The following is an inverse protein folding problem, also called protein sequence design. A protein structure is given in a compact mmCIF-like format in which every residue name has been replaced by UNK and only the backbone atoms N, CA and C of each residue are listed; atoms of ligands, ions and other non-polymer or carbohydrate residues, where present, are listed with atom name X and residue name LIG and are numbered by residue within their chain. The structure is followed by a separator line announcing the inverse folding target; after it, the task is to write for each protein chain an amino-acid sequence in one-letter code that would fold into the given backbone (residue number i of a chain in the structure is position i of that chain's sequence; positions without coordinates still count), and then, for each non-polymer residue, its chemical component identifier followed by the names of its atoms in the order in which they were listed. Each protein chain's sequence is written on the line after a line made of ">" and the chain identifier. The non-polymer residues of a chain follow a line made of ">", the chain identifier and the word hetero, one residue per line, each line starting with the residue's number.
data_IF_578519707758
#
_entry.id   IF_578519707758
#
_cell.length_a   1.000
_cell.length_b   1.000
_cell.length_c   1.000
_cell.angle_alpha   90.00
_cell.angle_beta   90.00
_cell.angle_gamma   90.00
#
_symmetry.space_group_name_H-M   'P 1'
#
loop_
_entity.id
_entity.type
_entity.pdbx_description
1 polymer ?
#
# COMPACT_ATOMS: atom_id res chain seq x y z
N UNK A 1 -16.19 -1.00 20.02
CA UNK A 1 -16.39 0.17 20.28
C UNK A 1 -18.17 0.07 20.73
N UNK A 2 -18.25 1.15 21.89
CA UNK A 2 -19.64 0.70 22.58
C UNK A 2 -20.05 1.96 23.02
N UNK A 3 -21.00 2.76 21.93
CA UNK A 3 -21.69 4.14 21.48
C UNK A 3 -23.25 3.97 22.24
N UNK A 4 -23.94 3.30 21.59
CA UNK A 4 -25.07 3.19 21.97
C UNK A 4 -26.05 1.46 21.82
N UNK A 5 -26.49 1.66 22.75
CA UNK A 5 -27.49 -0.56 22.50
C UNK A 5 -28.11 -0.19 21.42
N UNK A 6 -27.87 -1.14 20.99
CA UNK A 6 -29.10 -2.34 19.56
C UNK A 6 -29.94 -1.44 19.87
N UNK A 7 -30.57 -0.91 18.65
CA UNK A 7 -32.04 -0.27 19.14
C UNK A 7 -33.42 -1.35 19.01
N UNK A 8 -32.72 -2.86 18.52
CA UNK A 8 -33.75 -3.90 18.41
C UNK A 8 -33.73 -5.00 19.42
N UNK A 9 -32.77 -5.06 19.98
CA UNK A 9 -32.36 -6.11 21.31
C UNK A 9 -32.10 -5.81 22.71
N UNK A 10 -31.48 -4.35 22.47
CA UNK A 10 -30.65 -3.53 23.91
C UNK A 10 -29.69 -3.91 23.94
N UNK A 11 -29.00 -4.98 23.20
CA UNK A 11 -27.52 -5.27 22.99
C UNK A 11 -26.49 -4.33 23.12
N UNK A 12 -25.68 -4.33 24.33
CA UNK A 12 -24.36 -3.21 24.28
C UNK A 12 -23.26 -4.28 23.82
N UNK A 13 -22.24 -3.44 23.14
CA UNK A 13 -21.16 -4.47 22.45
C UNK A 13 -21.49 -3.82 20.94
N UNK A 14 -20.34 -3.52 20.18
CA UNK A 14 -20.24 -3.09 18.72
C UNK A 14 -18.99 -3.22 18.46
N UNK A 15 -18.60 -4.67 17.64
CA UNK A 15 -17.65 -4.73 16.82
C UNK A 15 -17.81 -4.72 15.52
N UNK A 16 -17.14 -3.69 14.83
CA UNK A 16 -17.38 -3.30 13.57
C UNK A 16 -16.59 -4.31 12.61
N UNK A 17 -16.98 -4.60 11.38
CA UNK A 17 -16.78 -5.22 10.10
C UNK A 17 -16.32 -4.60 8.77
N UNK A 18 -16.93 -3.17 8.98
CA UNK A 18 -16.33 -2.43 7.95
C UNK A 18 -16.27 -0.91 8.04
N UNK A 19 -15.11 -0.37 7.62
CA UNK A 19 -14.88 0.72 7.64
C UNK A 19 -14.67 1.76 6.40
N UNK A 20 -15.68 2.62 6.61
CA UNK A 20 -15.71 3.74 5.13
C UNK A 20 -15.71 4.97 5.21
N UNK A 21 -14.49 5.91 5.00
CA UNK A 21 -14.29 7.38 4.91
C UNK A 21 -16.22 8.16 3.67
N UNK A 22 -16.45 9.21 4.10
CA UNK A 22 -17.91 9.66 3.43
C UNK A 22 -17.57 11.10 3.36
N UNK A 23 -18.74 11.69 3.23
CA UNK A 23 -18.53 12.78 2.95
C UNK A 23 -20.07 13.32 3.56
N UNK A 24 -20.36 13.98 4.85
CA UNK A 24 -21.77 14.62 4.64
C UNK A 24 -21.96 16.02 4.96
N UNK A 25 -22.07 16.52 3.96
CA UNK A 25 -22.19 17.97 3.60
C UNK A 25 -21.34 18.94 3.40
N UNK A 26 -20.36 18.19 2.82
CA UNK A 26 -19.12 18.57 2.39
C UNK A 26 -18.10 18.59 3.98
N UNK A 27 -18.41 18.07 5.20
CA UNK A 27 -17.53 16.95 6.01
C UNK A 27 -17.44 15.78 5.82
N UNK A 28 -16.09 15.70 5.68
CA UNK A 28 -15.20 14.36 5.80
C UNK A 28 -16.07 13.51 6.85
N UNK A 29 -16.51 11.98 6.84
CA UNK A 29 -16.93 11.28 7.63
C UNK A 29 -16.20 10.13 7.82
N UNK A 30 -16.32 9.75 8.90
CA UNK A 30 -15.66 8.41 9.17
C UNK A 30 -16.81 7.26 9.32
N UNK A 31 -17.03 6.08 8.78
CA UNK A 31 -18.32 5.26 8.91
C UNK A 31 -17.75 3.92 9.51
N UNK A 32 -18.29 3.48 10.56
CA UNK A 32 -18.47 2.25 10.98
C UNK A 32 -19.34 0.86 11.16
N UNK A 33 -19.43 -0.02 10.31
CA UNK A 33 -20.42 -0.90 10.11
C UNK A 33 -19.98 -1.99 10.58
N UNK A 34 -21.21 -2.50 11.17
CA UNK A 34 -20.93 -3.99 11.78
C UNK A 34 -22.72 -4.49 12.44
N UNK A 35 -22.37 -6.01 12.54
CA UNK A 35 -23.64 -6.28 12.85
C UNK A 35 -23.81 -7.07 14.63
N UNK A 36 -24.93 -6.48 15.11
CA UNK A 36 -25.33 -6.76 16.29
C UNK A 36 -24.88 -7.84 16.64
N UNK A 37 -23.89 -8.41 17.55
CA UNK A 37 -23.99 -10.06 18.01
C UNK A 37 -24.84 -10.55 18.38
N UNK A 38 -25.83 -10.16 18.73
CA UNK A 38 -27.38 -10.76 19.81
C UNK A 38 -27.87 -10.91 18.68
N UNK A 39 -28.44 -9.97 17.36
CA UNK A 39 -29.58 -10.58 16.99
C UNK A 39 -29.47 -9.78 15.19
N UNK A 40 -27.91 -10.05 14.70
CA UNK A 40 -27.76 -9.60 13.17
C UNK A 40 -28.04 -8.23 13.08
N UNK A 41 -29.01 -7.70 13.20
CA UNK A 41 -29.06 -6.39 13.03
C UNK A 41 -27.79 -5.58 12.70
N UNK A 42 -28.29 -5.01 11.51
CA UNK A 42 -26.77 -4.61 10.67
C UNK A 42 -26.64 -2.60 11.73
N UNK A 43 -25.66 -2.24 12.03
CA UNK A 43 -25.43 -1.13 12.87
C UNK A 43 -24.34 -0.11 11.92
N UNK A 44 -24.75 1.13 12.15
CA UNK A 44 -23.84 1.96 11.04
C UNK A 44 -23.52 3.26 12.17
N UNK A 45 -22.39 3.41 12.57
CA UNK A 45 -22.06 4.86 13.18
C UNK A 45 -21.36 5.77 12.08
N UNK A 46 -21.63 7.24 11.98
CA UNK A 46 -21.03 8.05 11.41
C UNK A 46 -20.38 8.93 12.39
N UNK A 47 -19.05 8.89 12.01
CA UNK A 47 -18.68 10.39 13.04
C UNK A 47 -17.86 11.62 11.47
N UNK A 48 -17.97 12.94 11.97
CA UNK A 48 -17.52 14.06 11.48
C UNK A 48 -16.11 13.78 11.75
N UNK A 49 -15.25 13.84 11.22
CA UNK A 49 -13.72 14.47 11.06
C UNK A 49 -13.86 15.46 10.91
N UNK A 50 -13.68 16.65 12.14
CA UNK A 50 -13.52 17.94 12.52
C UNK A 50 -12.15 18.27 11.89
N UNK A 51 -11.06 17.62 11.87
CA UNK A 51 -9.81 18.07 10.83
C UNK A 51 -9.57 17.60 10.20
N UNK A 52 -9.73 17.63 8.71
CA UNK A 52 -9.43 16.52 7.72
C UNK A 52 -7.49 16.21 7.59
N UNK A 53 -6.44 17.09 8.01
CA UNK A 53 -5.70 17.25 7.25
C UNK A 53 -5.42 17.42 8.68
N UNK A 54 -5.64 16.37 9.88
CA UNK A 54 -4.79 15.92 11.14
C UNK A 54 -4.47 14.58 10.30
N UNK A 55 -2.66 13.92 10.51
CA UNK A 55 -2.07 13.07 9.77
C UNK A 55 -2.66 12.20 10.63
N UNK A 56 -3.87 10.88 10.44
CA UNK A 56 -3.63 9.97 10.95
C UNK A 56 -2.46 9.01 11.58
N UNK A 57 -2.28 8.25 13.06
CA UNK A 57 -3.04 8.42 13.47
C UNK A 57 -3.24 9.74 14.40
N UNK A 58 -4.63 10.67 14.49
CA UNK A 58 -5.10 11.49 15.55
C UNK A 58 -6.37 11.03 16.03
N UNK A 59 -6.00 10.92 17.34
CA UNK A 59 -7.22 10.98 18.11
C UNK A 59 -7.72 12.06 18.29
N UNK A 60 -8.49 12.77 18.49
CA UNK A 60 -8.92 13.89 18.85
C UNK A 60 -8.53 15.62 18.17
N UNK A 61 -8.56 16.38 18.63
CA UNK A 61 -8.02 17.89 18.52
C UNK A 61 -7.08 18.21 19.85
N UNK A 62 -7.22 19.67 20.24
CA UNK A 62 -5.81 20.34 20.40
C UNK A 62 -6.62 20.00 22.20
N UNK A 63 -7.97 19.92 22.27
CA UNK A 63 -8.38 19.80 23.76
C UNK A 63 -8.51 18.88 23.93
N UNK A 64 -8.34 18.57 25.18
CA UNK A 64 -8.68 16.86 25.51
C UNK A 64 -10.37 16.96 25.61
N UNK A 65 -10.72 15.56 25.03
CA UNK A 65 -11.60 14.39 24.64
C UNK A 65 -12.87 14.46 25.40
N UNK A 66 -13.84 14.84 25.63
CA UNK A 66 -15.06 15.15 25.82
C UNK A 66 -16.36 14.07 25.84
N UNK A 67 -15.35 12.57 25.13
CA UNK A 67 -16.00 11.33 24.96
C UNK A 67 -15.92 10.17 25.62
N UNK A 68 -14.09 9.95 25.25
CA UNK A 68 -13.36 8.65 26.18
C UNK A 68 -12.48 9.60 26.77
N UNK A 69 -12.88 9.09 28.16
CA UNK A 69 -11.85 9.24 29.34
C UNK A 69 -10.00 8.68 29.22
N UNK A 70 -9.65 9.55 30.07
CA UNK A 70 -8.06 9.43 30.28
C UNK A 70 -8.10 7.49 30.32
N UNK A 71 -8.49 6.57 31.01
CA UNK A 71 -8.61 5.22 31.41
C UNK A 71 -8.87 4.58 30.79
N UNK A 72 -10.18 5.14 29.71
CA UNK A 72 -10.16 4.19 28.63
C UNK A 72 -8.94 4.13 27.28
N UNK A 73 -8.72 5.61 27.43
CA UNK A 73 -7.44 5.71 26.04
C UNK A 73 -6.33 5.04 27.01
N UNK A 74 -5.56 5.19 28.21
CA UNK A 74 -4.96 3.87 27.99
C UNK A 74 -5.31 3.02 28.61
N UNK A 75 -6.27 1.97 28.35
CA UNK A 75 -6.24 0.45 28.03
C UNK A 75 -6.44 0.38 26.52
N UNK A 76 -7.55 1.42 25.40
CA UNK A 76 -6.09 0.97 24.40
C UNK A 76 -5.41 1.63 24.17
N UNK A 77 -4.49 2.29 24.77
CA UNK A 77 -3.00 2.30 24.46
C UNK A 77 -1.94 1.00 24.24
N UNK A 78 -2.45 0.19 25.29
CA UNK A 78 -1.80 -1.00 26.14
C UNK A 78 -2.86 -2.04 25.28
N UNK A 79 -4.07 -2.10 24.55
CA UNK A 79 -3.98 -3.25 23.83
C UNK A 79 -3.70 -2.89 22.49
N UNK A 80 -3.36 -1.36 22.14
CA UNK A 80 -2.76 -1.47 21.07
C UNK A 80 -1.20 -1.55 21.21
N UNK A 81 -0.39 -1.44 22.37
CA UNK A 81 1.10 -2.38 22.37
C UNK A 81 1.67 -3.62 22.72
N UNK A 82 -0.06 -4.32 22.43
CA UNK A 82 0.06 -5.94 22.78
C UNK A 82 0.31 -6.56 20.80
N UNK A 83 -0.01 -5.14 19.94
CA UNK A 83 -0.30 -5.93 18.96
C UNK A 83 0.78 -5.31 18.13
N UNK A 84 1.96 -4.33 18.73
CA UNK A 84 3.47 -4.38 18.69
C UNK A 84 4.46 -5.39 18.03
N UNK A 85 4.13 -6.83 18.63
CA UNK A 85 4.71 -7.82 19.16
C UNK A 85 4.31 -8.65 17.48
N UNK A 86 5.47 -8.82 16.51
CA UNK A 86 4.89 -9.79 15.61
C UNK A 86 5.16 -10.95 15.72
N UNK A 87 4.89 -11.98 14.93
CA UNK A 87 5.21 -13.61 15.21
C UNK A 87 6.92 -13.64 14.66
N UNK A 88 7.39 -15.07 14.98
CA UNK A 88 8.61 -15.43 14.10
C UNK A 88 8.19 -15.36 12.48
N UNK A 89 9.82 -14.90 11.87
CA UNK A 89 9.53 -14.58 10.73
C UNK A 89 8.70 -13.15 10.07
N UNK A 90 8.56 -12.10 10.91
CA UNK A 90 7.70 -11.10 10.24
C UNK A 90 7.79 -10.34 8.72
N UNK A 91 6.66 -10.53 8.30
CA UNK A 91 6.51 -9.76 6.82
C UNK A 91 6.80 -8.64 6.94
N UNK A 92 7.00 -6.98 5.80
CA UNK A 92 7.19 -6.10 5.95
C UNK A 92 5.58 -5.91 6.51
N UNK A 93 4.80 -6.34 5.78
CA UNK A 93 3.18 -6.27 6.05
C UNK A 93 3.01 -6.11 7.76
N UNK A 94 3.40 -7.64 8.44
CA UNK A 94 3.17 -7.59 10.15
C UNK A 94 4.27 -6.52 10.22
N UNK A 95 5.46 -5.62 9.86
CA UNK A 95 5.72 -4.71 10.69
C UNK A 95 4.86 -3.63 10.58
N UNK A 96 4.82 -2.92 9.25
CA UNK A 96 3.80 -2.17 8.65
C UNK A 96 2.37 -2.20 9.86
N UNK A 97 2.06 -3.46 10.40
CA UNK A 97 0.54 -3.47 10.80
C UNK A 97 1.29 -2.89 12.32
N UNK A 98 2.49 -3.92 13.18
CA UNK A 98 3.11 -3.39 14.31
C UNK A 98 3.33 -1.89 14.23
N UNK A 99 3.87 -1.02 13.37
CA UNK A 99 4.39 0.10 13.58
C UNK A 99 3.05 0.89 13.74
N UNK A 100 2.01 0.47 13.01
CA UNK A 100 0.55 1.51 12.68
C UNK A 100 -0.14 1.31 14.52
N UNK A 101 -0.26 -0.10 14.83
CA UNK A 101 -0.57 -0.19 16.22
C UNK A 101 0.23 0.36 17.21
N UNK A 102 2.16 0.64 17.66
CA UNK A 102 2.43 1.84 17.82
C UNK A 102 2.36 3.21 17.77
N UNK A 103 1.86 3.52 16.92
CA UNK A 103 1.60 4.94 16.55
C UNK A 103 0.02 5.11 17.39
N UNK A 104 -1.22 4.65 17.25
CA UNK A 104 -2.02 4.27 17.66
C UNK A 104 -1.92 4.35 19.13
N UNK A 105 -1.03 3.18 19.92
CA UNK A 105 -1.00 3.56 21.42
C UNK A 105 0.02 4.74 21.54
N UNK A 106 0.79 5.59 21.18
CA UNK A 106 1.06 6.83 20.56
C UNK A 106 0.59 7.46 21.19
N UNK A 107 -0.72 7.79 19.88
CA UNK A 107 -1.71 8.96 19.81
C UNK A 107 -3.09 8.80 21.32
N UNK A 108 -3.22 7.43 21.34
CA UNK A 108 -3.99 7.43 22.66
C UNK A 108 -2.91 7.91 24.14
N UNK A 109 -1.66 7.59 23.98
CA UNK A 109 -1.08 8.29 25.72
C UNK A 109 -1.16 9.93 25.18
N UNK A 110 -1.02 10.43 24.02
CA UNK A 110 -0.80 12.08 23.83
C UNK A 110 -2.30 12.81 24.34
N UNK A 111 -3.18 11.57 23.89
CA UNK A 111 -5.03 12.29 24.71
C UNK A 111 -4.88 12.29 26.04
N UNK A 112 -4.02 11.21 27.03
CA UNK A 112 -4.16 11.03 27.78
C UNK A 112 -3.48 12.00 28.38
N UNK A 113 -2.08 12.63 27.90
CA UNK A 113 -1.52 14.29 28.72
C UNK A 113 -2.29 15.22 28.59
N UNK A 114 -3.54 15.12 27.32
CA UNK A 114 -3.79 16.25 27.11
C UNK A 114 -4.52 16.98 28.70
N UNK A 115 -5.12 15.76 29.19
CA UNK A 115 -5.91 16.08 30.45
C UNK A 115 -5.05 16.39 31.71
N UNK A 116 -4.07 16.64 31.56
CA UNK A 116 -3.02 16.93 32.66
C UNK A 116 -2.78 18.62 32.96
N UNK A 117 -3.76 19.31 33.69
CA UNK A 117 -3.67 21.04 33.73
C UNK A 117 -2.24 21.00 33.31
N UNK A 118 -1.69 22.22 32.82
CA UNK A 118 -0.40 22.86 33.15
C UNK A 118 0.39 23.00 34.83
N UNK A 119 -0.29 23.20 35.74
CA UNK A 119 0.05 23.21 36.78
C UNK A 119 -0.20 21.92 37.76
N UNK A 120 -0.54 21.07 36.67
CA UNK A 120 -0.45 19.59 37.56
C UNK A 120 0.58 18.49 37.14
N UNK A 121 1.01 17.28 38.17
CA UNK A 121 1.98 16.63 38.00
C UNK A 121 1.53 15.49 37.22
N UNK A 122 0.01 15.16 37.52
CA UNK A 122 -0.92 13.61 37.14
C UNK A 122 -1.97 14.56 36.47
N UNK A 123 -2.70 13.41 36.00
CA UNK A 123 -4.57 13.63 34.99
C UNK A 123 -5.41 13.78 36.43
N UNK A 124 -6.10 14.49 36.52
CA UNK A 124 -6.99 14.80 37.91
C UNK A 124 -8.12 13.64 38.10
N UNK A 125 -8.30 13.10 39.28
CA UNK A 125 -9.18 12.07 39.52
C UNK A 125 -10.80 12.08 39.23
N UNK A 126 -11.18 13.38 38.50
CA UNK A 126 -12.41 13.95 38.31
C UNK A 126 -12.39 13.72 36.62
N UNK A 127 -11.19 13.98 36.15
CA UNK A 127 -10.92 13.70 34.45
C UNK A 127 -11.72 12.26 33.97
N UNK A 128 -11.96 11.03 35.18
CA UNK A 128 -12.38 9.64 34.73
C UNK A 128 -13.48 9.46 34.99
N UNK A 129 -14.69 8.89 33.94
CA UNK A 129 -15.57 9.24 34.02
C UNK A 129 -16.22 7.30 34.15
N UNK A 130 -15.92 6.36 32.94
CA UNK A 130 -15.94 5.14 33.07
C UNK A 130 -14.82 4.41 33.25
N UNK A 131 -13.16 5.02 33.28
CA UNK A 131 -11.99 4.73 33.56
C UNK A 131 -11.21 4.85 34.87
N UNK A 132 -12.30 5.03 36.10
CA UNK A 132 -11.99 5.22 37.07
C UNK A 132 -11.12 4.14 37.90
N UNK A 133 -11.81 3.02 37.52
CA UNK A 133 -11.15 1.85 38.21
C UNK A 133 -9.84 1.51 37.98
N UNK A 134 -9.26 1.98 36.19
CA UNK A 134 -8.67 1.97 35.85
C UNK A 134 -6.92 3.01 36.95
N UNK A 135 -7.75 3.79 36.77
CA UNK A 135 -6.97 4.84 37.61
C UNK A 135 -6.84 4.26 38.90
N UNK A 136 -7.74 3.72 40.07
CA UNK A 136 -7.98 3.56 41.49
C UNK A 136 -7.04 2.39 41.59
N UNK A 137 -7.15 1.53 40.48
CA UNK A 137 -5.83 0.31 40.57
C UNK A 137 -4.18 0.70 40.64
N UNK A 138 -3.87 2.09 39.44
CA UNK A 138 -2.74 2.20 39.75
C UNK A 138 -2.66 3.87 39.42
N UNK A 139 -2.90 4.45 40.09
CA UNK A 139 -3.02 5.85 40.35
C UNK A 139 -1.27 6.49 39.42
N UNK A 140 -0.63 6.45 39.50
CA UNK A 140 1.33 6.34 39.65
C UNK A 140 1.26 6.16 37.32
N UNK A 141 0.55 5.48 37.39
CA UNK A 141 0.24 5.42 35.59
C UNK A 141 -0.46 6.71 35.06
N UNK A 142 -0.90 7.69 35.77
CA UNK A 142 -1.21 9.10 35.27
C UNK A 142 -0.64 10.24 35.68
N UNK A 143 0.37 9.89 36.36
CA UNK A 143 1.40 11.10 36.42
C UNK A 143 2.47 11.38 35.04
N UNK A 144 2.64 12.72 34.95
CA UNK A 144 2.96 13.25 33.77
C UNK A 144 3.96 12.60 33.47
N UNK A 145 5.16 12.53 33.91
CA UNK A 145 6.68 11.87 33.74
C UNK A 145 6.38 10.83 33.76
N UNK A 146 5.06 9.72 33.41
CA UNK A 146 5.47 8.33 33.52
C UNK A 146 4.80 8.44 32.14
N UNK A 147 3.34 9.22 31.84
CA UNK A 147 3.00 9.41 30.88
C UNK A 147 4.11 9.88 29.24
N UNK A 148 4.68 10.54 29.64
CA UNK A 148 5.80 11.46 28.95
C UNK A 148 7.05 10.34 28.51
N UNK A 149 7.25 9.31 29.69
CA UNK A 149 8.19 8.06 29.43
C UNK A 149 7.20 7.06 28.53
N UNK A 150 6.01 6.63 28.69
CA UNK A 150 5.49 5.57 27.85
C UNK A 150 5.27 5.92 26.59
N UNK A 151 4.99 7.56 26.41
CA UNK A 151 4.59 8.13 25.33
C UNK A 151 6.35 8.12 24.50
N UNK A 152 7.47 8.52 24.94
CA UNK A 152 8.73 8.28 24.32
C UNK A 152 8.94 6.88 23.93
N UNK A 153 8.65 5.93 24.32
CA UNK A 153 8.61 4.65 24.25
C UNK A 153 7.97 4.15 23.20
N UNK A 154 6.23 4.67 22.89
CA UNK A 154 6.06 4.06 21.95
C UNK A 154 6.26 4.96 20.80
N UNK A 155 6.69 5.75 20.10
CA UNK A 155 7.58 6.84 19.35
C UNK A 155 8.10 5.84 18.85
N UNK A 156 9.23 5.81 19.72
CA UNK A 156 10.51 5.00 19.42
C UNK A 156 10.07 3.36 18.94
N UNK A 157 9.58 2.80 19.80
CA UNK A 157 8.88 1.44 18.77
C UNK A 157 7.86 1.46 17.51
N UNK A 158 7.36 3.02 17.20
CA UNK A 158 7.02 2.76 15.88
C UNK A 158 7.94 2.97 14.85
N UNK A 159 9.08 4.03 15.48
CA UNK A 159 10.27 4.20 14.32
C UNK A 159 11.16 3.23 13.93
N UNK A 160 11.35 2.10 15.44
CA UNK A 160 12.26 1.03 14.97
C UNK A 160 11.08 0.04 14.26
N UNK A 161 10.10 0.10 14.57
CA UNK A 161 8.97 -0.87 13.54
C UNK A 161 8.67 -0.35 12.24
N UNK A 162 8.71 0.59 11.87
CA UNK A 162 8.75 1.39 10.56
C UNK A 162 9.97 1.73 9.84
N UNK A 163 11.15 1.48 10.39
CA UNK A 163 12.17 1.06 9.79
C UNK A 163 12.47 -0.26 9.23
N UNK A 164 12.29 -0.86 10.03
CA UNK A 164 12.26 -2.63 10.26
C UNK A 164 11.50 -3.07 8.74
N UNK A 165 10.60 -2.34 8.89
CA UNK A 165 9.23 -2.54 7.56
C UNK A 165 10.01 -2.13 6.37
N UNK A 166 10.70 -0.89 6.67
CA UNK A 166 11.20 -0.37 5.08
C UNK A 166 12.76 -1.48 4.91
N UNK A 167 13.46 -1.05 5.58
CA UNK A 167 14.52 -2.67 5.39
C UNK A 167 13.88 -3.81 4.98
N UNK A 168 13.42 -4.67 5.40
CA UNK A 168 12.47 -5.60 4.61
C UNK A 168 12.18 -5.31 3.40
N UNK A 169 11.25 -4.37 3.16
CA UNK A 169 10.77 -4.32 1.92
C UNK A 169 11.74 -3.53 0.99
N UNK A 170 12.86 -2.56 1.51
CA UNK A 170 14.09 -2.78 0.54
C UNK A 170 14.53 -3.64 -0.05
N UNK A 171 14.83 -5.17 0.78
CA UNK A 171 14.70 -6.37 0.05
C UNK A 171 14.27 -7.21 -0.77
N UNK A 172 12.61 -6.25 -1.10
CA UNK A 172 11.46 -7.33 -1.39
C UNK A 172 11.51 -5.90 -2.68
N UNK A 173 11.65 -6.43 -3.50
CA UNK A 173 11.34 -5.22 -4.79
C UNK A 173 9.94 -5.33 -5.50
N UNK A 174 9.40 -4.47 -6.37
CA UNK A 174 8.58 -4.56 -7.15
C UNK A 174 8.17 -5.96 -7.70
N UNK A 175 6.94 -6.60 -7.95
CA UNK A 175 6.35 -7.21 -8.70
C UNK A 175 5.79 -7.00 -9.98
N UNK A 176 6.93 -7.31 -11.23
CA UNK A 176 6.20 -6.66 -12.20
C UNK A 176 5.69 -7.89 -13.36
N UNK A 177 4.75 -8.03 -14.11
CA UNK A 177 4.32 -8.75 -15.16
C UNK A 177 5.32 -8.83 -16.42
N UNK A 178 5.48 -9.65 -17.25
CA UNK A 178 5.98 -10.07 -18.21
C UNK A 178 4.98 -10.65 -19.06
N UNK A 179 4.78 -10.04 -20.61
CA UNK A 179 4.48 -10.79 -21.68
C UNK A 179 2.90 -9.93 -22.13
N UNK A 180 2.14 -10.52 -22.77
CA UNK A 180 0.79 -9.64 -23.18
C UNK A 180 -0.05 -10.62 -23.32
N UNK A 181 -1.06 -9.58 -22.92
CA UNK A 181 -2.21 -10.93 -22.85
C UNK A 181 -2.85 -10.71 -23.84
N UNK A 182 -3.38 -12.07 -24.39
CA UNK A 182 -3.69 -12.43 -25.90
C UNK A 182 -5.32 -12.44 -26.09
N UNK A 183 -6.05 -12.59 -24.74
CA UNK A 183 -7.18 -12.68 -24.60
C UNK A 183 -7.41 -14.53 -24.60
N UNK A 184 -8.57 -14.62 -24.36
CA UNK A 184 -9.33 -15.99 -23.89
C UNK A 184 -9.17 -16.86 -25.46
N UNK A 185 -8.47 -18.21 -25.35
CA UNK A 185 -8.19 -18.67 -26.40
C UNK A 185 -8.70 -20.15 -26.72
N UNK A 186 -9.42 -21.15 -27.64
CA UNK A 186 -9.50 -22.21 -27.40
C UNK A 186 -8.33 -22.88 -26.98
N UNK A 187 -8.20 -24.13 -26.22
CA UNK A 187 -6.92 -24.62 -25.94
C UNK A 187 -7.60 -26.05 -26.04
N UNK A 188 -6.91 -26.81 -26.91
CA UNK A 188 -7.79 -28.56 -26.76
C UNK A 188 -6.94 -29.31 -26.04
N UNK A 189 -7.73 -29.95 -24.65
CA UNK A 189 -7.72 -30.82 -24.07
C UNK A 189 -8.30 -32.17 -24.57
N UNK A 190 -8.38 -33.11 -23.71
CA UNK A 190 -8.82 -34.66 -24.01
C UNK A 190 -10.23 -34.60 -24.01
N UNK A 191 -10.56 -33.58 -22.60
CA UNK A 191 -12.25 -33.68 -22.79
C UNK A 191 -12.56 -32.66 -23.79
N UNK A 192 -12.22 -31.91 -24.58
CA UNK A 192 -12.35 -30.92 -26.00
C UNK A 192 -12.03 -29.93 -25.68
N UNK A 193 -12.70 -28.67 -26.72
CA UNK A 193 -11.89 -27.40 -26.63
C UNK A 193 -12.08 -26.12 -25.19
N UNK A 194 -11.31 -26.07 -24.79
CA UNK A 194 -11.56 -24.87 -22.95
C UNK A 194 -11.63 -23.63 -23.72
N UNK A 195 -11.74 -22.87 -23.28
CA UNK A 195 -11.24 -21.20 -23.70
C UNK A 195 -10.48 -20.84 -21.85
N UNK A 196 -9.23 -20.92 -22.31
CA UNK A 196 -8.54 -20.39 -21.37
C UNK A 196 -7.43 -18.68 -21.48
N UNK A 197 -7.42 -18.31 -20.49
CA UNK A 197 -7.12 -16.95 -20.99
C UNK A 197 -5.23 -17.67 -21.07
N UNK A 198 -4.60 -16.22 -21.92
CA UNK A 198 -3.31 -16.81 -22.82
C UNK A 198 -2.63 -15.52 -22.65
N UNK A 199 -0.91 -15.18 -22.19
CA UNK A 199 -0.11 -14.73 -22.03
C UNK A 199 1.01 -14.62 -22.63
N UNK A 200 1.38 -14.31 -23.87
CA UNK A 200 2.89 -14.17 -24.97
C UNK A 200 4.19 -13.85 -24.04
N UNK A 201 4.98 -14.92 -23.50
CA UNK A 201 5.93 -14.06 -22.78
C UNK A 201 7.43 -14.16 -23.45
N UNK A 202 8.13 -13.77 -24.02
CA UNK A 202 9.08 -14.45 -25.15
C UNK A 202 9.06 -15.35 -26.43
N UNK A 203 9.30 -16.09 -26.53
CA UNK A 203 8.84 -17.15 -27.54
C UNK A 203 7.50 -17.47 -27.87
N UNK A 204 7.32 -17.77 -26.17
CA UNK A 204 6.18 -18.37 -25.38
C UNK A 204 4.70 -18.53 -25.31
N UNK A 205 3.90 -19.28 -25.57
CA UNK A 205 2.61 -19.10 -25.19
C UNK A 205 2.40 -19.59 -23.87
N UNK A 206 1.65 -18.52 -23.13
CA UNK A 206 1.87 -19.89 -21.45
C UNK A 206 0.05 -19.52 -21.18
N UNK A 207 -0.83 -20.46 -20.84
CA UNK A 207 -1.56 -20.57 -20.48
C UNK A 207 -2.06 -20.09 -19.33
N UNK A 208 -3.13 -19.22 -18.98
CA UNK A 208 -3.41 -19.05 -17.13
C UNK A 208 -4.72 -19.68 -16.69
N UNK A 209 -5.03 -19.96 -15.42
CA UNK A 209 -5.86 -20.05 -15.01
C UNK A 209 -6.91 -18.69 -14.49
N UNK A 210 -7.86 -18.85 -13.78
CA UNK A 210 -8.64 -17.75 -13.77
C UNK A 210 -7.56 -16.80 -12.88
N UNK A 211 -7.36 -17.49 -11.31
CA UNK A 211 -6.90 -17.27 -10.23
C UNK A 211 -5.36 -16.38 -11.05
N UNK A 212 -4.05 -17.35 -11.54
CA UNK A 212 -3.17 -17.06 -11.91
C UNK A 212 -3.72 -15.59 -12.84
N UNK A 213 -4.72 -15.56 -14.07
CA UNK A 213 -4.98 -14.14 -14.88
C UNK A 213 -5.25 -12.89 -13.71
N UNK A 214 -6.38 -13.55 -12.88
CA UNK A 214 -6.24 -12.25 -11.74
C UNK A 214 -5.21 -11.38 -11.63
N UNK A 215 -4.39 -12.65 -10.86
CA UNK A 215 -2.76 -12.07 -10.17
C UNK A 215 -2.03 -11.35 -10.96
N UNK A 216 -1.96 -11.93 -12.11
CA UNK A 216 -0.77 -11.49 -12.98
C UNK A 216 -1.40 -9.87 -14.07
N UNK A 217 -2.54 -10.07 -14.13
CA UNK A 217 -3.25 -8.39 -13.89
C UNK A 217 -3.21 -7.53 -13.00
N UNK A 218 -3.41 -8.07 -11.61
CA UNK A 218 -3.04 -6.61 -10.76
C UNK A 218 -1.70 -6.91 -10.65
N UNK A 219 -0.66 -7.69 -11.10
CA UNK A 219 0.84 -6.69 -10.83
C UNK A 219 1.55 -5.81 -12.22
N UNK A 220 0.21 -5.38 -13.15
CA UNK A 220 0.60 -4.34 -13.72
C UNK A 220 0.24 -2.71 -13.12
N UNK A 221 -0.69 -2.89 -11.86
CA UNK A 221 -0.96 -1.94 -10.93
C UNK A 221 -2.45 -1.59 -11.53
N UNK A 222 -2.96 -0.38 -10.63
CA UNK A 222 -4.28 0.04 -10.54
C UNK A 222 -3.76 1.21 -10.42
N UNK A 223 -4.29 2.02 -12.01
CA UNK A 223 -3.91 3.42 -12.04
C UNK A 223 -4.69 4.78 -11.38
N UNK A 224 -3.71 5.23 -10.56
CA UNK A 224 -4.26 6.44 -9.22
C UNK A 224 -4.37 5.83 -8.22
N UNK A 225 -3.58 4.63 -7.92
CA UNK A 225 -3.60 3.81 -6.90
C UNK A 225 -2.47 4.71 -6.17
N UNK A 226 -2.39 4.66 -4.73
CA UNK A 226 -1.05 5.42 -4.28
C UNK A 226 0.35 4.67 -4.01
N UNK A 227 -0.55 3.48 -4.37
CA UNK A 227 0.46 2.19 -3.73
C UNK A 227 1.59 1.87 -5.15
N UNK A 228 1.30 2.78 -6.32
CA UNK A 228 2.21 2.57 -7.65
C UNK A 228 3.52 2.70 -7.28
N UNK A 229 3.73 3.53 -6.34
CA UNK A 229 5.64 3.49 -6.18
C UNK A 229 6.36 2.37 -5.44
N UNK A 230 5.46 1.42 -4.73
CA UNK A 230 5.67 0.29 -4.48
C UNK A 230 4.78 -0.49 -4.52
N UNK A 231 4.83 -1.53 -5.59
CA UNK A 231 4.03 -2.37 -6.41
C UNK A 231 4.45 -3.93 -5.88
N UNK A 232 4.57 -4.15 -4.31
CA UNK A 232 4.88 -5.21 -3.82
C UNK A 232 3.79 -6.57 -3.63
N UNK A 233 3.43 -7.94 -3.30
CA UNK A 233 2.86 -8.88 -2.65
C UNK A 233 2.00 -7.92 -1.92
N UNK A 234 2.32 -7.08 -0.99
CA UNK A 234 1.51 -6.61 0.02
C UNK A 234 0.39 -5.63 -0.82
N UNK A 235 0.81 -4.48 -1.62
CA UNK A 235 0.08 -3.67 -2.15
C UNK A 235 -0.96 -4.90 -3.04
N UNK A 236 -0.38 -5.90 -3.75
CA UNK A 236 -1.24 -6.61 -4.64
C UNK A 236 -2.66 -7.24 -3.42
N UNK A 237 -2.12 -7.39 -2.32
CA UNK A 237 -2.78 -8.41 -1.69
C UNK A 237 -4.17 -7.23 -1.53
N UNK A 238 -3.68 -6.36 -1.23
CA UNK A 238 -4.82 -4.87 -0.62
C UNK A 238 -5.63 -4.08 -1.41
N UNK A 239 -4.81 -4.81 -2.93
CA UNK A 239 -6.15 -3.81 -4.07
C UNK A 239 -6.73 -4.84 -4.76
N UNK A 240 -6.74 -6.43 -3.96
CA UNK A 240 -7.37 -8.05 -4.52
C UNK A 240 -9.40 -7.50 -4.43
N UNK A 241 -9.78 -7.63 -5.39
CA UNK A 241 -10.93 -7.23 -5.06
C UNK A 241 -12.38 -8.20 -4.22
N UNK A 242 -12.65 -7.78 -3.65
CA UNK A 242 -13.47 -8.20 -2.49
C UNK A 242 -14.14 -9.92 -2.89
N UNK A 243 -15.02 -9.69 -4.20
CA UNK A 243 -15.12 -10.95 -5.06
C UNK A 243 -14.15 -12.15 -5.30
N UNK A 244 -12.95 -11.71 -4.80
CA UNK A 244 -12.27 -12.42 -5.17
C UNK A 244 -11.30 -12.83 -3.59
N UNK A 245 -12.10 -12.67 -2.68
CA UNK A 245 -11.14 -12.76 -1.37
C UNK A 245 -11.19 -13.98 -0.87
N UNK A 246 -10.74 -15.21 -1.56
CA UNK A 246 -10.19 -16.05 -1.68
C UNK A 246 -8.88 -16.85 -2.59
N UNK A 247 -8.49 -15.92 -3.49
CA UNK A 247 -7.59 -15.66 -4.18
C UNK A 247 -6.18 -15.81 -3.39
N UNK A 248 -5.13 -16.99 -3.08
CA UNK A 248 -3.48 -16.98 -2.45
C UNK A 248 -3.05 -16.37 -3.47
N UNK A 249 -2.76 -14.67 -3.33
CA UNK A 249 -1.70 -13.98 -4.52
C UNK A 249 -0.22 -14.52 -3.72
N UNK A 250 0.16 -15.18 -3.13
CA UNK A 250 1.70 -15.18 -2.70
C UNK A 250 1.94 -16.70 -3.76
N UNK A 251 0.99 -17.51 -3.70
CA UNK A 251 0.58 -19.03 -3.93
C UNK A 251 0.89 -18.68 -5.25
N UNK A 252 0.16 -18.19 -5.74
CA UNK A 252 -0.18 -17.35 -7.33
C UNK A 252 1.30 -16.13 -8.05
N UNK A 253 1.73 -15.70 -7.30
CA UNK A 253 3.23 -14.96 -7.67
C UNK A 253 4.12 -16.18 -7.86
N UNK A 254 4.64 -17.07 -6.59
CA UNK A 254 5.34 -17.39 -6.84
C UNK A 254 5.05 -18.86 -8.29
N UNK A 255 3.86 -18.99 -8.68
CA UNK A 255 3.98 -19.73 -9.56
C UNK A 255 4.02 -19.01 -10.91
N UNK A 256 3.66 -17.77 -11.11
CA UNK A 256 3.75 -17.07 -12.05
C UNK A 256 5.13 -16.45 -12.32
N UNK A 257 6.27 -16.60 -11.12
CA UNK A 257 7.44 -16.45 -11.09
C UNK A 257 8.33 -17.57 -12.14
N UNK A 258 8.12 -18.71 -11.44
CA UNK A 258 8.32 -20.00 -11.83
C UNK A 258 7.76 -20.50 -13.94
N UNK A 259 6.94 -19.90 -14.15
CA UNK A 259 6.38 -19.58 -14.95
C UNK A 259 7.09 -18.47 -16.05
N UNK A 260 7.41 -17.79 -15.79
CA UNK A 260 8.85 -16.51 -16.66
C UNK A 260 7.34 -15.85 -16.76
N UNK A 261 6.54 -15.32 -15.75
CA UNK A 261 5.35 -14.22 -16.17
C UNK A 261 5.16 -13.34 -15.20
N UNK A 262 5.62 -13.35 -14.43
CA UNK A 262 6.24 -12.22 -13.18
C UNK A 262 8.03 -12.14 -12.52
N UNK A 263 8.42 -11.06 -12.41
CA UNK A 263 9.95 -10.94 -11.49
C UNK A 263 9.21 -10.34 -10.63
N UNK A 264 10.24 -10.33 -9.11
CA UNK A 264 10.53 -9.78 -8.20
C UNK A 264 11.35 -9.00 -7.83
N UNK A 265 11.51 -7.54 -8.88
CA UNK A 265 13.05 -6.96 -8.32
C UNK A 265 13.69 -6.23 -7.52
N UNK A 266 13.71 -7.45 -6.19
CA UNK A 266 14.52 -6.86 -5.08
C UNK A 266 15.76 -7.45 -4.99
N UNK A 267 16.90 -7.76 -6.22
CA UNK A 267 17.88 -7.93 -6.15
C UNK A 267 18.68 -6.50 -6.80
N UNK A 268 20.21 -6.69 -7.39
CA UNK A 268 20.77 -5.80 -8.27
C UNK A 268 19.94 -5.17 -9.30
N UNK A 269 19.50 -3.72 -10.00
CA UNK A 269 18.69 -3.40 -10.60
C UNK A 269 19.45 -4.23 -11.90
N UNK A 270 20.73 -4.06 -12.24
CA UNK A 270 21.32 -4.38 -13.46
C UNK A 270 20.59 -6.38 -13.64
N UNK A 271 20.67 -7.13 -12.46
CA UNK A 271 20.05 -8.48 -12.94
C UNK A 271 18.82 -8.07 -13.73
N UNK A 272 17.56 -7.34 -13.49
CA UNK A 272 16.42 -7.15 -13.64
C UNK A 272 16.45 -6.23 -15.43
N UNK A 273 17.32 -5.37 -14.97
CA UNK A 273 17.27 -4.35 -16.14
C UNK A 273 17.97 -5.71 -17.48
N UNK A 274 18.73 -6.68 -16.97
CA UNK A 274 19.29 -7.43 -18.28
C UNK A 274 18.13 -8.69 -18.87
N UNK A 275 17.46 -9.27 -17.60
CA UNK A 275 16.50 -10.24 -18.04
C UNK A 275 15.08 -9.64 -18.53
N UNK A 276 15.01 -8.41 -18.82
CA UNK A 276 13.64 -7.81 -19.79
C UNK A 276 14.12 -7.17 -20.60
N UNK A 277 12.95 -7.00 -21.19
CA UNK A 277 12.90 -5.41 -22.32
C UNK A 277 11.72 -4.89 -22.17
N UNK A 278 11.05 -3.38 -22.52
CA UNK A 278 10.43 -2.67 -22.03
C UNK A 278 10.07 -2.47 -24.12
N UNK A 279 8.64 -2.89 -24.25
CA UNK A 279 7.78 -2.67 -25.59
C UNK A 279 6.54 -1.31 -25.11
N UNK A 280 7.43 -0.03 -26.38
CA UNK A 280 5.83 0.37 -25.95
C UNK A 280 5.04 0.19 -26.75
N UNK A 281 3.61 0.18 -25.93
CA UNK A 281 2.68 -0.21 -26.69
C UNK A 281 1.30 1.20 -27.07
N UNK A 282 1.95 2.22 -27.02
CA UNK A 282 1.16 3.67 -27.23
C UNK A 282 2.20 4.37 -27.86
N UNK A 283 1.57 6.34 -28.06
CA UNK A 283 2.28 6.96 -29.02
C UNK A 283 2.82 7.78 -28.25
N UNK A 284 3.57 8.74 -28.27
CA UNK A 284 4.10 9.80 -27.75
C UNK A 284 3.44 10.99 -28.16
N UNK A 285 2.57 11.54 -27.47
CA UNK A 285 1.71 13.02 -27.78
C UNK A 285 2.89 14.41 -27.60
N UNK A 286 3.97 14.79 -26.99
CA UNK A 286 4.67 15.56 -26.75
C UNK A 286 4.70 15.98 -25.80
N UNK A 287 4.84 17.54 -25.53
CA UNK A 287 5.01 18.17 -24.37
C UNK A 287 3.71 18.34 -23.54
N UNK A 288 3.12 17.46 -22.37
CA UNK A 288 2.26 17.78 -21.57
C UNK A 288 2.17 18.70 -20.39
N UNK A 289 3.19 18.97 -20.33
CA UNK A 289 3.37 20.18 -18.70
C UNK A 289 3.80 21.42 -19.38
N UNK A 290 3.45 22.37 -18.38
CA UNK A 290 4.02 24.08 -18.15
C UNK A 290 5.33 23.70 -18.11
N UNK A 291 6.19 24.47 -19.08
CA UNK A 291 7.26 24.37 -19.29
C UNK A 291 8.31 23.31 -20.00
N UNK A 292 7.71 22.61 -20.42
CA UNK A 292 8.39 21.11 -21.35
C UNK A 292 9.24 20.27 -20.71
N UNK A 293 8.63 19.77 -19.32
CA UNK A 293 9.41 19.01 -18.71
C UNK A 293 9.06 17.46 -18.34
N UNK A 294 7.90 17.52 -19.14
CA UNK A 294 7.08 15.84 -19.03
C UNK A 294 6.72 16.34 -20.41
N UNK A 295 6.75 14.37 -21.18
CA UNK A 295 6.32 14.16 -21.70
C UNK A 295 4.69 13.25 -21.45
N UNK A 296 3.68 13.43 -22.62
CA UNK A 296 2.53 12.32 -22.96
C UNK A 296 2.48 11.70 -23.50
N UNK A 297 2.34 10.32 -22.83
CA UNK A 297 2.29 8.99 -23.57
C UNK A 297 0.37 8.96 -23.72
N UNK A 298 -0.32 7.70 -24.82
CA UNK A 298 -1.37 7.59 -25.05
C UNK A 298 -2.01 7.22 -26.31
N UNK A 299 -2.82 7.67 -26.39
CA UNK A 299 -3.63 7.20 -27.54
C UNK A 299 -3.98 8.61 -28.57
N UNK A 300 -3.74 8.66 -29.82
CA UNK A 300 -4.37 9.49 -30.14
C UNK A 300 -5.87 10.48 -30.03
N UNK A 301 -5.78 11.74 -29.47
CA UNK A 301 -6.52 12.46 -28.45
C UNK A 301 -6.39 12.23 -26.91
N UNK A 302 -6.22 11.32 -26.44
CA UNK A 302 -5.83 10.66 -25.28
C UNK A 302 -4.54 10.37 -24.45
N UNK A 303 -4.17 11.66 -23.68
CA UNK A 303 -3.31 11.06 -22.77
C UNK A 303 -3.27 10.46 -21.54
N UNK A 304 -2.63 9.27 -21.68
CA UNK A 304 -2.89 8.02 -20.59
C UNK A 304 -1.78 8.44 -19.19
N UNK A 305 -0.69 8.84 -19.16
CA UNK A 305 0.55 9.21 -18.20
C UNK A 305 1.19 10.25 -18.89
N UNK A 306 1.57 11.42 -18.04
CA UNK A 306 3.12 12.29 -18.65
C UNK A 306 4.25 11.63 -17.83
N UNK A 307 5.39 11.25 -17.96
CA UNK A 307 6.57 11.01 -17.59
C UNK A 307 7.77 12.02 -17.95
N UNK A 308 8.66 12.01 -17.15
CA UNK A 308 9.82 13.24 -17.21
C UNK A 308 10.35 12.70 -18.67
N UNK A 309 11.60 13.72 -19.10
CA UNK A 309 12.15 13.71 -20.51
C UNK A 309 13.09 12.59 -20.69
N UNK A 310 13.98 11.74 -19.50
CA UNK A 310 15.02 10.58 -19.55
C UNK A 310 13.86 9.65 -19.68
N UNK A 311 12.54 9.54 -18.87
CA UNK A 311 11.77 8.05 -19.03
C UNK A 311 11.06 8.21 -20.30
N UNK A 312 10.81 9.10 -20.61
CA UNK A 312 10.07 9.50 -22.65
C UNK A 312 11.32 8.92 -23.15
N UNK A 313 12.33 9.14 -23.15
CA UNK A 313 13.39 8.89 -24.23
C UNK A 313 13.41 7.39 -24.42
N UNK A 314 13.85 6.77 -22.73
CA UNK A 314 14.30 5.98 -22.87
C UNK A 314 13.15 4.71 -23.12
N UNK A 315 12.15 5.07 -22.51
CA UNK A 315 10.44 4.29 -23.74
C UNK A 315 10.35 4.44 -24.93
N UNK A 316 10.92 5.48 -25.57
CA UNK A 316 10.45 5.40 -27.23
C UNK A 316 11.65 4.86 -27.44
N UNK A 317 13.15 4.65 -27.00
CA UNK A 317 13.83 4.04 -27.87
C UNK A 317 14.19 1.93 -28.08
N UNK A 318 13.57 2.05 -26.16
CA UNK A 318 13.73 0.78 -26.21
C UNK A 318 13.33 -0.78 -26.64
N UNK A 319 12.62 -0.53 -26.87
CA UNK A 319 12.52 -1.60 -27.75
C UNK A 319 13.43 -2.00 -29.42
N UNK A 320 14.10 -1.16 -29.73
CA UNK A 320 15.17 -1.42 -30.56
C UNK A 320 16.65 -2.43 -29.55
N UNK A 321 16.70 -2.16 -28.44
CA UNK A 321 17.41 -2.59 -27.53
C UNK A 321 17.38 -4.13 -27.39
N UNK A 322 18.13 -5.24 -26.91
CA UNK A 322 17.69 -6.38 -26.76
C UNK A 322 17.16 -6.80 -25.24
N UNK A 323 17.53 -5.67 -24.07
CA UNK A 323 17.39 -5.91 -23.17
C UNK A 323 17.16 -4.26 -22.77
N UNK A 324 16.74 -3.89 -21.26
CA UNK A 324 16.67 -3.11 -20.63
C UNK A 324 18.03 -2.35 -20.42
N UNK A 325 19.01 -3.03 -19.50
CA UNK A 325 20.23 -2.87 -19.45
C UNK A 325 20.76 -1.86 -20.13
N UNK A 326 20.83 -2.71 -21.92
CA UNK A 326 21.87 -2.15 -23.30
C UNK A 326 20.81 -1.03 -23.55
N UNK A 327 19.26 -0.96 -23.32
CA UNK A 327 18.64 0.64 -23.27
C UNK A 327 19.17 1.82 -22.50
N UNK A 328 19.37 1.68 -21.30
CA UNK A 328 20.00 2.77 -20.07
C UNK A 328 21.42 2.76 -21.06
N UNK A 329 22.41 1.87 -21.04
CA UNK A 329 23.57 2.52 -21.79
C UNK A 329 23.59 3.07 -23.00
N UNK A 330 22.70 2.82 -23.77
CA UNK A 330 22.28 3.52 -25.05
C UNK A 330 21.87 4.99 -24.87
N UNK A 331 21.02 5.21 -23.84
CA UNK A 331 20.02 6.43 -24.04
C UNK A 331 21.29 7.14 -22.63
N UNK A 332 22.57 6.41 -21.87
CA UNK A 332 23.35 7.46 -21.10
C UNK A 332 24.50 7.91 -22.57
N UNK A 333 24.71 7.15 -23.09
CA UNK A 333 25.54 7.32 -24.57
C UNK A 333 25.38 8.32 -25.05
N UNK A 334 24.17 8.39 -25.92
CA UNK A 334 22.96 9.86 -26.47
C UNK A 334 23.12 10.84 -25.35
N UNK A 335 22.84 10.95 -24.36
CA UNK A 335 22.69 12.17 -23.13
C UNK A 335 24.20 13.33 -23.23
N UNK A 336 25.09 12.92 -24.34
CA UNK A 336 25.92 14.07 -23.92
C UNK A 336 26.43 15.47 -23.33
N UNK A 337 26.00 15.19 -21.94
CA UNK A 337 26.47 16.16 -21.19
C UNK A 337 27.20 15.93 -19.94
N UNK A 338 28.43 17.42 -20.00
CA UNK A 338 29.20 16.53 -18.37
C UNK A 338 28.10 16.41 -17.55
N UNK A 339 28.18 15.32 -16.58
CA UNK A 339 27.47 15.16 -15.39
C UNK A 339 25.88 13.88 -15.76
N UNK A 340 25.94 13.21 -17.06
CA UNK A 340 25.24 12.14 -17.12
C UNK A 340 24.25 11.18 -16.06
N UNK A 341 23.09 11.03 -15.46
CA UNK A 341 23.20 9.57 -14.83
C UNK A 341 24.00 8.35 -15.72
N UNK A 342 24.54 7.93 -14.58
CA UNK A 342 24.80 6.49 -15.03
C UNK A 342 23.53 5.33 -15.26
N UNK A 343 24.23 4.46 -16.08
CA UNK A 343 22.92 3.69 -16.57
C UNK A 343 22.47 2.76 -15.58
N UNK A 344 23.09 2.44 -14.10
CA UNK A 344 22.47 1.91 -13.04
C UNK A 344 21.57 2.45 -12.31
N UNK A 345 21.95 4.20 -12.29
CA UNK A 345 20.28 4.92 -11.58
C UNK A 345 20.05 5.23 -12.55
N UNK A 346 19.89 4.97 -13.79
CA UNK A 346 18.85 5.64 -15.11
C UNK A 346 17.73 4.04 -14.96
N UNK A 347 18.62 2.79 -14.59
CA UNK A 347 17.54 1.85 -14.74
C UNK A 347 16.53 1.44 -13.55
N UNK A 348 17.65 2.19 -12.25
CA UNK A 348 16.73 2.44 -10.97
C UNK A 348 15.70 3.31 -11.06
N UNK A 349 15.81 4.46 -11.65
CA UNK A 349 14.82 5.21 -11.55
C UNK A 349 13.57 4.82 -12.97
N UNK A 350 13.96 4.19 -13.73
CA UNK A 350 13.22 3.19 -14.57
C UNK A 350 12.02 2.47 -13.55
N UNK A 351 12.95 1.71 -12.67
CA UNK A 351 11.87 0.93 -12.30
C UNK A 351 10.70 1.06 -11.49
N UNK A 352 11.56 2.27 -11.11
CA UNK A 352 10.89 3.54 -10.14
C UNK A 352 9.46 3.56 -10.89
N UNK A 353 9.29 3.91 -12.02
CA UNK A 353 8.51 5.06 -12.44
C UNK A 353 7.62 3.78 -13.65
N UNK A 354 8.27 2.18 -13.27
CA UNK A 354 7.27 1.58 -14.28
C UNK A 354 5.70 1.37 -14.55
N UNK A 355 5.47 0.80 -13.03
CA UNK A 355 3.99 0.53 -12.77
C UNK A 355 3.47 1.98 -13.37
N UNK A 356 3.68 3.02 -12.95
CA UNK A 356 2.49 4.08 -13.91
C UNK A 356 2.35 4.03 -15.36
N UNK A 357 3.24 3.13 -16.20
CA UNK A 357 3.39 2.81 -17.37
C UNK A 357 2.62 1.63 -17.49
N UNK A 358 3.13 0.37 -16.37
CA UNK A 358 2.28 -0.56 -16.77
C UNK A 358 0.73 -0.84 -16.30
N UNK A 359 0.14 0.33 -15.70
CA UNK A 359 -1.12 0.32 -14.83
C UNK A 359 -2.05 0.59 -16.40
N UNK A 360 -1.33 1.46 -16.75
CA UNK A 360 -2.33 2.25 -17.73
C UNK A 360 -2.19 1.41 -19.16
N UNK A 361 -1.32 0.54 -19.29
CA UNK A 361 -1.19 -0.50 -20.80
C UNK A 361 -0.24 0.46 -21.92
N UNK A 362 0.75 1.21 -21.25
CA UNK A 362 1.49 2.08 -22.44
C UNK A 362 2.38 1.65 -22.67
N UNK A 363 3.09 0.64 -21.97
CA UNK A 363 4.23 -0.32 -21.57
C UNK A 363 3.95 -1.39 -21.43
N UNK A 364 4.77 -2.89 -22.10
CA UNK A 364 5.05 -3.79 -21.44
C UNK A 364 6.07 -4.46 -21.16
N UNK A 365 6.71 -5.35 -20.29
CA UNK A 365 7.84 -5.94 -20.16
C UNK A 365 7.30 -7.04 -21.29
N UNK A 366 8.90 -7.68 -21.71
CA UNK A 366 8.92 -8.85 -22.26
C UNK A 366 10.47 -9.52 -21.80
N UNK A 367 10.23 -10.88 -22.15
CA UNK A 367 12.00 -11.71 -21.86
C UNK A 367 12.96 -10.88 -22.96
N UNK A 368 13.91 -10.66 -22.42
CA UNK A 368 15.07 -10.34 -23.00
C UNK A 368 15.23 -11.06 -24.15
N UNK A 369 15.58 -10.81 -25.17
CA UNK A 369 16.49 -11.46 -26.85
C UNK A 369 17.80 -11.80 -26.04
N UNK A 370 18.02 -13.00 -26.40
CA UNK A 370 19.21 -14.00 -26.04
C UNK A 370 19.50 -13.33 -27.96
N UNK A 371 20.85 -12.60 -27.93
CA UNK A 371 21.66 -12.29 -28.98
C UNK A 371 22.47 -13.79 -29.48
N UNK A 372 22.44 -14.02 -30.55
CA UNK A 372 22.95 -15.57 -31.01
C UNK A 372 24.18 -15.22 -31.72
#
# INVERSE_FOLDING_TARGET
>A
MDLHSCEQCGAVGFRWSRHEAGDLHGRRTSAYEGNCQRCGTLRRFEFIVLDPNLPPPALGGAEPSTIIDPGEFLLAAEDAIRATRPGPDPTPEDLEDAADAAADAAAAVEEVLKFVPADASAVPREAFTRGRAVYDADPARFERDRLEGMLAERRQAFLMLSKAAGDLSEAVGPVVPLGRYLGMLPVTTPGGATLRHVVRAGGRRVELTDEDQLVWALAHGIPGSPDLARWDRAAMRRHLPASAGGTDVDGAVDRLIRLGLLIEAGGPVEEFARAVRLLPQAVGLGNAGPHGRTFGIGHPGAALVAVPTELFFLWSWACLEPDLWTACERAQAVAMAPGGTDAAALATAVLAGLHPLLAVNVACLDAAVVTW
#
